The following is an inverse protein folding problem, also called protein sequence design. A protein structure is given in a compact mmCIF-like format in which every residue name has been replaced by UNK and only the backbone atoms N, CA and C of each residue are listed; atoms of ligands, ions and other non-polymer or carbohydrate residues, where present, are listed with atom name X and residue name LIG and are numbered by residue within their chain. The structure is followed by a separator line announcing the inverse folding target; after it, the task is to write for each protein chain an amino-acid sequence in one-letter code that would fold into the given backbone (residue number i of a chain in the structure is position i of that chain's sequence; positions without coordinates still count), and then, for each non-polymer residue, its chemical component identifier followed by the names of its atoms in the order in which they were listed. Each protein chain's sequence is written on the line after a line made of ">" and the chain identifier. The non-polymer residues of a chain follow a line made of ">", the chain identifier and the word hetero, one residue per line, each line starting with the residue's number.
data_IF_756164380553
#
_entry.id   IF_756164380553
#
_cell.length_a   1.000
_cell.length_b   1.000
_cell.length_c   1.000
_cell.angle_alpha   90.00
_cell.angle_beta   90.00
_cell.angle_gamma   90.00
#
_symmetry.space_group_name_H-M   'P 1'
#
loop_
_entity.id
_entity.type
_entity.pdbx_description
1 polymer ?
#
# COMPACT_ATOMS: atom_id res chain seq x y z
N UNK A 1 7.59 3.93 62.45
CA UNK A 1 7.50 5.12 61.07
C UNK A 1 8.68 4.86 60.45
N UNK A 2 9.23 4.15 59.58
CA UNK A 2 10.19 4.54 59.01
C UNK A 2 9.77 3.46 57.50
N UNK A 3 9.74 3.80 56.12
CA UNK A 3 8.78 3.50 55.11
C UNK A 3 9.68 2.71 53.98
N UNK A 4 9.68 1.33 53.49
CA UNK A 4 10.03 1.00 52.29
C UNK A 4 10.76 1.44 51.30
N UNK A 5 11.57 1.44 50.35
CA UNK A 5 12.75 1.66 49.49
C UNK A 5 12.35 0.27 48.33
N UNK A 6 11.66 0.35 47.97
CA UNK A 6 10.90 -0.82 47.18
C UNK A 6 12.31 -0.33 45.72
N UNK A 7 13.21 -1.13 45.44
CA UNK A 7 13.57 -1.20 44.00
C UNK A 7 13.00 -1.75 42.53
N UNK A 8 12.46 -0.39 41.91
CA UNK A 8 11.80 -0.99 40.56
C UNK A 8 12.82 -0.57 39.71
N UNK A 9 13.16 -2.35 39.24
CA UNK A 9 13.94 -3.01 38.52
C UNK A 9 12.78 -2.54 37.55
N UNK A 10 13.35 -1.58 36.51
CA UNK A 10 12.77 -1.33 35.36
C UNK A 10 13.28 -2.06 33.84
N UNK A 11 12.27 -3.64 33.68
CA UNK A 11 12.27 -4.15 32.41
C UNK A 11 12.25 -3.42 31.71
N UNK A 12 12.34 -2.66 30.88
CA UNK A 12 12.80 -1.81 29.63
C UNK A 12 12.46 -2.80 28.99
N UNK A 13 11.26 -3.55 28.46
CA UNK A 13 11.00 -4.12 26.71
C UNK A 13 10.59 -3.96 26.11
N UNK A 14 12.09 -4.01 25.09
CA UNK A 14 12.24 -3.61 24.11
C UNK A 14 11.75 -4.33 23.05
N UNK A 15 10.10 -3.41 22.91
CA UNK A 15 9.50 -4.14 21.63
C UNK A 15 9.83 -3.20 20.38
N UNK A 16 11.04 -3.71 19.56
CA UNK A 16 11.50 -3.29 18.56
C UNK A 16 10.08 -3.80 17.24
N UNK A 17 9.55 -2.26 17.29
CA UNK A 17 8.41 -2.75 16.06
C UNK A 17 9.36 -3.00 14.46
N UNK A 18 8.81 -4.34 14.13
CA UNK A 18 8.69 -4.43 13.00
C UNK A 18 8.03 -3.14 11.75
N UNK A 19 8.35 -2.82 12.06
CA UNK A 19 8.49 -1.41 10.50
C UNK A 19 8.73 -2.28 9.81
N UNK A 20 8.02 -3.13 8.48
CA UNK A 20 7.95 -3.35 7.17
C UNK A 20 7.58 -2.15 6.59
N UNK A 21 8.35 -1.76 5.84
CA UNK A 21 8.52 -0.61 4.94
C UNK A 21 8.68 -1.72 3.65
N UNK A 22 7.17 -2.71 3.36
CA UNK A 22 7.50 -3.43 1.94
C UNK A 22 7.08 -2.29 0.94
N UNK A 23 7.93 -2.08 0.28
CA UNK A 23 8.16 -1.53 -0.80
C UNK A 23 7.84 -2.07 -1.72
N UNK A 24 6.40 -1.97 -2.34
CA UNK A 24 5.72 -2.64 -2.99
C UNK A 24 6.19 -2.07 -4.95
N UNK A 25 7.04 -3.30 -5.59
CA UNK A 25 7.90 -3.15 -6.68
C UNK A 25 7.06 -2.30 -7.79
N UNK A 26 7.19 -1.73 -8.43
CA UNK A 26 6.09 -1.24 -9.75
C UNK A 26 5.70 -2.17 -10.62
N UNK A 27 4.37 -2.43 -11.13
CA UNK A 27 4.06 -2.91 -11.78
C UNK A 27 4.67 -3.26 -13.36
N UNK A 28 4.71 -4.22 -13.74
CA UNK A 28 5.20 -4.45 -15.24
C UNK A 28 4.93 -3.58 -16.11
N UNK A 29 5.47 -2.81 -17.33
CA UNK A 29 4.72 -1.82 -17.80
C UNK A 29 3.41 -2.88 -19.08
N UNK A 30 2.69 -2.04 -19.30
CA UNK A 30 1.56 -2.86 -19.98
C UNK A 30 2.00 -2.93 -21.50
N UNK A 31 1.69 -4.25 -21.75
CA UNK A 31 2.76 -4.57 -23.04
C UNK A 31 1.71 -5.24 -24.43
N UNK A 32 0.85 -5.34 -24.11
CA UNK A 32 -0.86 -5.62 -24.75
C UNK A 32 -1.89 -5.29 -24.38
N UNK A 33 -2.37 -4.44 -25.99
CA UNK A 33 -4.30 -4.13 -25.36
C UNK A 33 -4.02 -2.67 -24.52
N UNK A 34 -3.00 -1.57 -24.60
CA UNK A 34 -3.23 -0.28 -23.60
C UNK A 34 -3.34 0.12 -23.74
N UNK A 35 -4.81 0.42 -24.39
CA UNK A 35 -5.42 2.06 -25.20
C UNK A 35 -7.24 2.24 -24.43
N UNK A 36 -7.62 1.12 -24.46
CA UNK A 36 -9.09 1.34 -23.59
C UNK A 36 -9.23 1.29 -22.31
N UNK A 37 -10.04 1.90 -21.49
CA UNK A 37 -11.00 1.65 -20.02
C UNK A 37 -10.44 0.49 -19.28
N UNK A 38 -10.94 -0.75 -20.18
CA UNK A 38 -10.96 -1.93 -19.69
C UNK A 38 -9.29 -2.26 -19.44
N UNK A 39 -8.79 -2.00 -20.81
CA UNK A 39 -7.73 -3.00 -20.53
C UNK A 39 -6.69 -2.21 -19.11
N UNK A 40 -6.88 -0.83 -18.74
CA UNK A 40 -6.02 0.02 -17.67
C UNK A 40 -6.85 -0.63 -16.21
N UNK A 41 -7.97 -0.58 -16.16
CA UNK A 41 -8.58 -1.23 -15.14
C UNK A 41 -8.07 -2.49 -14.82
N UNK A 42 -8.08 -3.53 -16.09
CA UNK A 42 -7.63 -5.07 -15.43
C UNK A 42 -6.19 -4.78 -15.31
N UNK A 43 -5.26 -3.87 -16.17
CA UNK A 43 -4.06 -3.96 -15.99
C UNK A 43 -3.60 -3.80 -14.19
N UNK A 44 -4.30 -2.86 -13.79
CA UNK A 44 -4.31 -2.26 -12.23
C UNK A 44 -5.29 -3.38 -11.60
N UNK A 45 -5.76 -3.99 -11.76
CA UNK A 45 -6.06 -5.57 -10.77
C UNK A 45 -5.00 -6.35 -10.77
N UNK A 46 -4.88 -6.60 -11.91
CA UNK A 46 -3.56 -8.01 -12.13
C UNK A 46 -2.88 -7.65 -11.70
N UNK A 47 -1.92 -6.25 -11.67
CA UNK A 47 -0.35 -5.97 -10.95
C UNK A 47 -1.04 -5.85 -9.58
N UNK A 48 -1.96 -5.41 -9.17
CA UNK A 48 -2.06 -5.35 -7.38
C UNK A 48 -1.84 -4.62 -6.94
N UNK A 49 -1.98 -3.14 -7.58
CA UNK A 49 -1.21 -2.07 -7.43
C UNK A 49 -1.74 -1.03 -6.60
N UNK A 50 -1.63 -0.15 -5.66
CA UNK A 50 -2.47 0.98 -5.18
C UNK A 50 -2.31 2.25 -5.28
N UNK A 51 -0.72 2.55 -6.24
CA UNK A 51 -0.57 4.06 -6.45
C UNK A 51 -0.76 4.25 -7.89
N UNK A 52 -1.53 5.69 -7.81
CA UNK A 52 -2.26 6.10 -9.20
C UNK A 52 -0.85 6.60 -9.91
N UNK A 53 0.48 6.75 -9.92
CA UNK A 53 1.54 7.12 -10.58
C UNK A 53 1.89 6.03 -11.85
N UNK A 54 1.47 4.74 -11.44
CA UNK A 54 1.76 3.82 -12.56
C UNK A 54 0.95 3.98 -13.52
N UNK A 55 -0.09 4.82 -13.35
CA UNK A 55 -1.24 4.87 -14.63
C UNK A 55 -0.51 5.72 -15.66
N UNK A 56 0.12 6.68 -15.50
CA UNK A 56 0.82 7.93 -16.25
C UNK A 56 1.19 7.11 -17.12
N UNK A 57 1.50 7.56 -18.53
CA UNK A 57 2.12 7.70 -19.51
C UNK A 57 1.38 6.91 -21.14
N UNK A 58 -0.13 6.95 -20.43
CA UNK A 58 -0.63 5.88 -21.41
C UNK A 58 -1.79 6.92 -21.87
N UNK A 59 -2.68 6.22 -23.05
CA UNK A 59 -3.84 7.16 -23.60
C UNK A 59 -5.25 7.14 -22.92
N UNK A 60 -5.85 8.44 -22.52
CA UNK A 60 -6.61 9.02 -21.55
C UNK A 60 -7.64 8.13 -21.35
N UNK A 61 -8.13 7.12 -22.17
CA UNK A 61 -8.90 6.17 -21.71
C UNK A 61 -7.94 5.02 -20.77
N UNK A 62 -7.32 4.54 -20.91
CA UNK A 62 -6.66 3.57 -20.28
C UNK A 62 -5.81 4.51 -18.56
N UNK A 63 -5.54 5.27 -19.12
CA UNK A 63 -5.50 5.93 -17.69
C UNK A 63 -6.89 6.29 -16.92
N UNK A 64 -7.32 6.41 -17.12
CA UNK A 64 -9.26 6.56 -16.51
C UNK A 64 -9.34 5.50 -16.13
N UNK A 65 -9.61 4.36 -16.33
CA UNK A 65 -9.14 2.77 -16.21
C UNK A 65 -8.50 2.36 -15.13
N UNK A 66 -7.08 2.27 -15.47
CA UNK A 66 -6.18 2.00 -14.34
C UNK A 66 -6.32 2.60 -13.04
N UNK A 67 -6.85 4.25 -12.82
CA UNK A 67 -7.22 5.03 -11.87
C UNK A 67 -8.41 4.32 -11.21
N UNK A 68 -9.39 3.88 -12.07
CA UNK A 68 -10.86 3.29 -11.08
C UNK A 68 -9.91 2.02 -10.65
N UNK A 69 -9.20 0.96 -11.05
CA UNK A 69 -8.77 0.14 -10.52
C UNK A 69 -7.84 0.00 -8.97
N UNK A 70 -7.12 0.85 -8.93
CA UNK A 70 -6.03 1.49 -8.30
C UNK A 70 -7.27 2.02 -6.97
N UNK A 71 -8.30 2.43 -7.21
CA UNK A 71 -8.91 3.14 -6.25
C UNK A 71 -9.70 1.48 -5.33
N UNK A 72 -10.59 0.95 -6.66
CA UNK A 72 -11.03 0.12 -6.12
C UNK A 72 -10.20 -1.29 -5.30
N UNK A 73 -9.07 -1.38 -5.22
CA UNK A 73 -8.01 -1.77 -4.73
C UNK A 73 -7.75 -0.96 -3.25
N UNK A 74 -7.87 0.08 -3.50
CA UNK A 74 -7.42 0.68 -2.21
C UNK A 74 -8.62 0.45 -1.30
N UNK A 75 -9.93 0.58 -1.59
CA UNK A 75 -10.76 0.11 -0.80
C UNK A 75 -10.77 -0.92 -0.63
N UNK A 76 -10.74 -2.08 -1.25
CA UNK A 76 -10.38 -3.63 -0.44
C UNK A 76 -9.22 -3.97 0.38
N UNK A 77 -8.49 -2.80 0.69
CA UNK A 77 -6.83 -3.04 1.32
C UNK A 77 -7.44 -2.12 2.46
N UNK A 78 -8.51 -1.66 3.59
CA UNK A 78 -8.56 -1.10 4.62
C UNK A 78 -7.08 -0.49 5.23
N UNK A 79 -6.53 0.55 4.87
CA UNK A 79 -5.21 0.95 5.51
C UNK A 79 -5.63 1.00 6.68
N UNK A 80 -4.65 -0.32 7.04
CA UNK A 80 -4.54 -0.91 8.77
C UNK A 80 -3.37 0.75 8.91
N UNK A 81 -3.79 1.83 8.85
CA UNK A 81 -3.19 3.11 9.98
C UNK A 81 -3.43 2.69 11.16
N UNK A 82 -2.39 1.81 12.03
CA UNK A 82 -2.63 1.61 13.49
C UNK A 82 -3.14 2.56 13.89
N UNK A 83 -4.01 2.23 15.02
CA UNK A 83 -4.94 3.39 15.91
C UNK A 83 -3.51 3.16 16.80
#
# INVERSE_FOLDING_TARGET
>A
MTRIILPLTLTTLLIGACARGDTVPPPAPCSTHCTTHTDGYEWAQRGNFTDPQYCEGYPDAFVFGCRNGVEDLRQLRPSSEGI
#
